data_IF_073297356193
#
_entry.id   IF_073297356193
#
_cell.length_a   1.000
_cell.length_b   1.000
_cell.length_c   1.000
_cell.angle_alpha   90.00
_cell.angle_beta   90.00
_cell.angle_gamma   90.00
#
_symmetry.space_group_name_H-M   'P 1'
#
loop_
_entity.id
_entity.type
_entity.pdbx_description
1 polymer ?
#
# COMPACT_ATOMS: atom_id res chain seq x y z
N UNK A 1 -56.91 6.67 3.16
CA UNK A 1 -56.22 5.71 1.99
C UNK A 1 -54.87 6.67 2.05
N UNK A 2 -53.85 6.80 2.63
CA UNK A 2 -52.99 7.76 2.75
C UNK A 2 -51.60 6.77 2.28
N UNK A 3 -51.17 6.59 1.16
CA UNK A 3 -50.10 5.99 1.08
C UNK A 3 -48.79 6.41 1.23
N UNK A 4 -47.97 5.56 1.55
CA UNK A 4 -46.32 5.44 1.07
C UNK A 4 -45.50 6.50 1.72
N UNK A 5 -44.79 6.03 2.90
CA UNK A 5 -43.67 6.47 3.24
C UNK A 5 -42.55 4.96 2.47
N UNK A 6 -41.95 6.01 1.59
CA UNK A 6 -40.64 5.59 1.33
C UNK A 6 -39.84 5.90 1.61
N UNK A 7 -38.85 5.31 2.42
CA UNK A 7 -37.55 5.57 2.67
C UNK A 7 -36.85 4.40 2.34
N UNK A 8 -36.60 4.60 0.89
CA UNK A 8 -35.30 3.54 0.82
C UNK A 8 -33.59 4.92 0.75
N UNK A 9 -33.41 5.20 1.86
CA UNK A 9 -31.93 5.41 2.12
C UNK A 9 -31.47 4.51 1.32
N UNK A 10 -30.71 4.32 0.43
CA UNK A 10 -30.01 3.67 -0.30
C UNK A 10 -28.34 4.12 0.51
N UNK A 11 -27.95 3.31 2.01
CA UNK A 11 -27.11 3.36 2.88
C UNK A 11 -26.09 2.50 1.95
N UNK A 12 -25.40 3.57 1.62
CA UNK A 12 -24.06 3.26 0.30
C UNK A 12 -23.54 2.45 1.27
N UNK A 13 -23.11 1.08 1.48
CA UNK A 13 -22.83 0.05 2.30
C UNK A 13 -21.33 0.46 2.31
N UNK A 14 -20.64 0.47 3.79
CA UNK A 14 -19.48 0.77 3.99
C UNK A 14 -18.77 -0.47 3.60
N UNK A 15 -17.32 -0.30 3.13
CA UNK A 15 -16.83 -0.93 2.84
C UNK A 15 -16.21 -2.27 3.57
N UNK A 16 -16.36 -3.54 3.43
CA UNK A 16 -16.59 -4.23 4.13
C UNK A 16 -14.80 -4.97 5.25
N UNK A 17 -14.31 -3.96 4.71
CA UNK A 17 -13.40 -3.66 5.07
C UNK A 17 -13.10 -3.70 7.10
N UNK A 18 -12.45 -5.19 7.71
CA UNK A 18 -12.62 -5.49 9.20
C UNK A 18 -12.17 -3.76 9.76
N UNK A 19 -11.75 -3.92 11.03
CA UNK A 19 -10.87 -2.20 11.56
C UNK A 19 -9.77 -2.96 11.42
N UNK A 20 -9.53 -4.17 11.84
CA UNK A 20 -7.55 -4.21 11.45
C UNK A 20 -7.91 -3.99 9.90
N UNK A 21 -8.14 -4.54 9.24
CA UNK A 21 -7.97 -4.31 8.15
C UNK A 21 -7.43 -2.74 7.06
N UNK A 22 -8.22 -2.06 7.96
CA UNK A 22 -8.34 -0.61 8.12
C UNK A 22 -7.04 -0.21 8.52
N UNK A 23 -6.64 -0.61 9.64
CA UNK A 23 -5.14 -0.24 10.24
C UNK A 23 -4.16 -0.69 9.74
N UNK A 24 -4.49 -1.85 9.56
CA UNK A 24 -2.84 -2.73 8.54
C UNK A 24 -2.71 -1.42 7.21
N UNK A 25 -3.91 -1.65 6.44
CA UNK A 25 -3.66 -0.68 5.58
C UNK A 25 -2.68 0.91 5.71
N UNK A 26 -3.48 1.44 6.74
CA UNK A 26 -3.22 3.11 6.72
C UNK A 26 -1.42 2.77 7.42
N UNK A 27 -1.02 1.36 8.08
CA UNK A 27 0.20 1.55 8.50
C UNK A 27 0.97 1.19 7.49
N UNK A 28 0.26 0.53 6.47
CA UNK A 28 1.23 0.32 4.93
C UNK A 28 1.35 1.53 3.84
N UNK A 29 0.26 2.12 4.08
CA UNK A 29 0.54 3.79 3.19
C UNK A 29 1.23 4.84 4.07
N UNK A 30 1.60 4.95 5.69
CA UNK A 30 2.17 5.72 6.24
C UNK A 30 3.68 4.87 5.83
N UNK A 31 4.15 3.60 6.08
CA UNK A 31 5.75 3.26 5.21
C UNK A 31 5.41 3.62 3.72
N UNK A 32 4.77 3.47 2.69
CA UNK A 32 4.69 3.99 1.45
C UNK A 32 5.44 5.78 1.67
N UNK A 33 4.18 6.43 2.69
CA UNK A 33 5.03 7.86 2.34
C UNK A 33 6.35 7.88 2.74
N UNK A 34 6.47 6.94 4.04
CA UNK A 34 8.08 7.55 4.04
C UNK A 34 9.15 6.92 3.43
N UNK A 35 8.87 5.59 2.40
CA UNK A 35 9.48 5.05 1.21
C UNK A 35 9.37 6.51 0.15
N UNK A 36 8.40 7.16 -0.29
CA UNK A 36 8.04 7.96 -1.12
C UNK A 36 9.26 9.19 -0.89
N UNK A 37 9.15 9.73 0.36
CA UNK A 37 9.81 11.07 1.01
C UNK A 37 11.23 10.52 0.67
N UNK A 38 11.84 9.48 0.94
CA UNK A 38 13.12 8.55 0.78
C UNK A 38 13.40 8.93 -0.81
N UNK A 39 12.49 8.47 -1.67
CA UNK A 39 12.80 8.39 -3.16
C UNK A 39 12.83 9.91 -3.84
N UNK A 40 12.40 10.59 -3.18
CA UNK A 40 12.21 12.34 -3.78
C UNK A 40 13.62 13.00 -3.23
N UNK A 41 14.42 12.34 -2.09
CA UNK A 41 15.67 12.63 -2.01
C UNK A 41 16.94 12.56 -3.43
N UNK A 42 17.55 13.14 -3.57
CA UNK A 42 18.81 12.82 -4.53
C UNK A 42 19.19 11.41 -3.78
N UNK A 43 19.74 10.35 -5.07
CA UNK A 43 19.89 9.00 -5.02
C UNK A 43 21.45 9.35 -5.10
N UNK A 44 22.38 8.31 -3.81
CA UNK A 44 23.51 8.48 -3.65
C UNK A 44 24.37 7.44 -5.16
N UNK A 45 25.47 7.73 -5.33
CA UNK A 45 25.96 6.56 -6.35
C UNK A 45 26.53 5.02 -5.79
N UNK A 46 26.55 5.83 -4.82
CA UNK A 46 27.11 4.32 -4.07
C UNK A 46 25.96 3.56 -3.49
N UNK A 47 25.61 1.36 -3.93
CA UNK A 47 24.30 1.01 -3.91
C UNK A 47 24.95 0.64 -2.48
N UNK A 48 25.70 0.77 -1.20
CA UNK A 48 26.04 0.53 -0.14
C UNK A 48 25.84 1.67 0.77
N UNK A 49 25.07 2.73 0.11
CA UNK A 49 24.40 3.63 1.47
C UNK A 49 23.83 3.41 1.56
N UNK A 50 23.24 3.94 2.94
CA UNK A 50 22.34 3.36 3.92
C UNK A 50 20.62 3.67 3.35
N UNK A 51 20.69 5.03 2.37
CA UNK A 51 19.60 5.36 1.48
C UNK A 51 18.99 4.07 1.05
N UNK A 52 19.83 3.20 0.38
CA UNK A 52 19.06 1.86 -0.14
C UNK A 52 18.47 0.70 0.37
N UNK A 53 19.33 0.54 2.00
CA UNK A 53 18.78 -0.18 3.13
C UNK A 53 17.23 0.59 3.71
N UNK A 54 17.62 1.92 3.95
CA UNK A 54 16.16 2.82 4.55
C UNK A 54 15.04 2.62 3.43
N UNK A 55 15.18 2.73 2.38
CA UNK A 55 14.06 2.54 1.40
C UNK A 55 13.78 1.10 1.07
N UNK A 56 14.51 -0.13 1.05
CA UNK A 56 14.03 -1.55 1.13
C UNK A 56 13.13 -1.64 2.51
N UNK A 57 13.41 -1.19 3.86
CA UNK A 57 13.28 -1.46 5.22
C UNK A 57 11.71 -1.02 4.94
N UNK A 58 11.18 0.32 4.28
CA UNK A 58 10.40 0.97 4.26
C UNK A 58 9.66 0.66 3.35
N UNK A 59 10.15 -0.57 2.32
CA UNK A 59 9.55 -1.01 1.31
C UNK A 59 8.68 -2.23 1.98
N UNK A 60 9.41 -3.24 2.06
CA UNK A 60 9.32 -4.27 3.39
C UNK A 60 8.56 -4.10 4.10
N UNK A 61 8.64 -3.29 4.85
CA UNK A 61 7.34 -2.83 6.21
C UNK A 61 6.13 -2.54 5.35
N UNK A 62 5.76 -1.70 4.35
CA UNK A 62 4.68 -1.54 3.37
C UNK A 62 3.85 -2.84 3.08
N UNK A 63 5.18 -3.95 2.73
CA UNK A 63 4.38 -5.18 1.84
C UNK A 63 4.51 -6.29 2.83
N UNK A 64 4.72 -5.86 4.16
CA UNK A 64 4.45 -6.68 5.33
C UNK A 64 3.04 -6.49 5.78
N UNK A 65 2.40 -5.14 6.07
CA UNK A 65 0.75 -4.77 6.44
C UNK A 65 0.00 -4.72 5.72
N UNK A 66 0.65 -4.59 3.85
CA UNK A 66 -0.35 -5.13 2.73
C UNK A 66 -0.83 -6.26 2.98
N UNK A 67 0.42 -7.43 3.54
CA UNK A 67 -0.12 -8.87 3.17
C UNK A 67 -1.25 -9.15 4.65
N UNK A 68 -0.81 -7.95 5.83
CA UNK A 68 -1.61 -8.43 6.90
C UNK A 68 -3.23 -7.85 6.44
N UNK A 69 -3.39 -7.00 6.17
CA UNK A 69 -4.41 -6.36 5.44
C UNK A 69 -5.51 -7.28 4.32
N UNK A 70 -4.76 -8.08 3.73
CA UNK A 70 -5.18 -9.32 2.69
C UNK A 70 -5.98 -10.42 3.45
N UNK A 71 -4.51 -10.83 4.33
CA UNK A 71 -5.10 -11.77 5.29
C UNK A 71 -6.63 -11.62 5.62
N UNK A 72 -7.04 -10.37 6.11
CA UNK A 72 -7.99 -9.96 7.28
C UNK A 72 -9.18 -9.34 6.31
N UNK A 73 -8.92 -8.81 5.01
CA UNK A 73 -10.25 -8.33 4.13
C UNK A 73 -9.39 -8.55 2.73
N UNK A 74 -10.34 -10.20 1.75
CA UNK A 74 -9.23 -10.14 0.59
C UNK A 74 -9.57 -8.95 -0.59
N UNK A 75 -10.36 -7.93 0.08
CA UNK A 75 -10.78 -6.37 -1.09
C UNK A 75 -9.32 -5.90 -1.17
N UNK A 76 -8.38 -6.11 0.02
CA UNK A 76 -6.59 -5.65 -0.21
C UNK A 76 -5.91 -6.10 -0.36
N UNK A 77 -6.28 -7.28 -1.75
CA UNK A 77 -5.14 -8.74 -2.04
C UNK A 77 -4.49 -7.85 -3.58
N UNK A 78 -5.33 -7.28 -4.10
CA UNK A 78 -4.78 -6.17 -5.18
C UNK A 78 -3.18 -5.41 -4.81
N UNK A 79 -3.93 -4.97 -3.34
CA UNK A 79 -2.11 -3.85 -3.14
C UNK A 79 -1.66 -4.77 -2.33
N UNK A 80 -1.94 -5.86 -1.93
CA UNK A 80 -0.49 -6.42 -1.21
C UNK A 80 0.02 -7.03 -2.47
N UNK A 81 -0.24 -7.89 -3.38
CA UNK A 81 0.18 -8.27 -4.37
C UNK A 81 1.26 -7.52 -5.48
N UNK A 82 0.83 -5.80 -5.74
CA UNK A 82 1.40 -4.81 -6.30
C UNK A 82 2.32 -4.49 -5.46
N UNK A 83 2.34 -4.36 -4.34
CA UNK A 83 3.77 -4.07 -3.42
C UNK A 83 4.51 -5.18 -2.92
N UNK A 84 4.30 -6.47 -3.01
CA UNK A 84 4.84 -7.34 -3.24
C UNK A 84 5.54 -7.58 -4.11
N UNK A 85 5.53 -7.69 -5.32
CA UNK A 85 6.09 -7.57 -6.75
C UNK A 85 7.36 -6.27 -6.66
N UNK A 86 6.64 -5.06 -6.18
CA UNK A 86 7.21 -4.09 -5.85
C UNK A 86 8.71 -4.22 -5.52
N UNK A 87 8.41 -5.07 -4.17
CA UNK A 87 9.85 -5.40 -3.32
C UNK A 87 10.45 -6.29 -3.88
N UNK A 88 9.75 -8.07 -4.79
CA UNK A 88 10.39 -8.64 -5.35
C UNK A 88 11.64 -8.26 -6.80
N UNK A 89 11.03 -6.76 -7.51
CA UNK A 89 11.66 -6.29 -8.22
C UNK A 89 12.67 -5.46 -7.74
N UNK A 90 12.64 -4.64 -6.50
CA UNK A 90 13.88 -4.24 -5.34
C UNK A 90 15.11 -4.84 -5.39
N UNK A 91 14.09 -5.81 -4.76
CA UNK A 91 15.45 -7.09 -3.91
C UNK A 91 16.38 -8.06 -5.20
N UNK A 92 15.47 -8.19 -5.66
CA UNK A 92 16.52 -9.13 -6.92
C UNK A 92 17.29 -8.47 -7.77
N UNK A 93 16.49 -7.10 -8.57
CA UNK A 93 17.51 -6.53 -9.46
C UNK A 93 18.55 -5.01 -9.01
N UNK A 94 18.11 -4.90 -7.21
CA UNK A 94 18.64 -3.38 -7.26
C UNK A 94 17.56 -2.50 -7.72
N UNK A 95 17.23 -2.28 -9.08
CA UNK A 95 16.53 -1.44 -10.22
C UNK A 95 15.51 -0.68 -9.56
N UNK A 96 15.58 0.43 -8.59
CA UNK A 96 14.63 1.71 -8.16
C UNK A 96 13.81 2.21 -9.47
N UNK A 97 14.44 2.24 -10.36
CA UNK A 97 13.65 2.49 -11.42
C UNK A 97 12.10 1.55 -12.41
N UNK A 98 12.47 0.47 -11.86
CA UNK A 98 11.73 -1.04 -12.26
C UNK A 98 10.11 -0.61 -11.04
N UNK A 99 10.90 -0.12 -9.90
CA UNK A 99 10.41 -0.36 -8.73
C UNK A 99 9.47 0.33 -8.47
N UNK A 100 9.44 1.62 -8.75
CA UNK A 100 8.90 3.05 -8.23
C UNK A 100 7.48 2.87 -8.90
N UNK A 101 7.51 2.80 -9.92
CA UNK A 101 6.11 2.72 -10.81
C UNK A 101 5.45 2.07 -9.98
N UNK A 102 5.29 0.49 -9.23
CA UNK A 102 4.90 -0.05 -9.04
C UNK A 102 4.82 0.67 -7.26
N UNK A 103 5.14 0.99 -6.97
CA UNK A 103 5.70 1.21 -5.16
C UNK A 103 4.07 2.87 -5.69
N UNK A 104 4.21 3.55 -6.91
CA UNK A 104 3.10 4.29 -7.16
C UNK A 104 2.06 4.26 -7.56
N UNK A 105 1.64 3.18 -8.20
CA UNK A 105 0.51 1.83 -8.33
C UNK A 105 -0.20 1.85 -7.08
N UNK A 106 0.72 1.44 -6.13
CA UNK A 106 -0.21 0.74 -4.69
C UNK A 106 -0.36 1.54 -4.17
N UNK A 107 0.47 3.00 -3.66
CA UNK A 107 0.11 3.89 -3.39
C UNK A 107 -1.54 4.70 -4.00
N UNK A 108 -2.05 4.76 -5.49
CA UNK A 108 -3.35 5.34 -5.88
C UNK A 108 -4.17 4.31 -5.30
N UNK A 109 -3.89 2.48 -5.09
CA UNK A 109 -4.69 1.58 -4.89
C UNK A 109 -5.63 1.97 -3.46
N UNK A 110 -5.41 2.18 -2.33
CA UNK A 110 -5.37 1.84 -1.51
C UNK A 110 -4.88 3.28 -0.38
N UNK A 111 -4.16 4.31 -0.63
CA UNK A 111 -3.82 5.48 -0.10
C UNK A 111 -4.24 6.66 -1.22
#
# INVERSE_FOLDING_TARGET
MASTLSLAACESTPSKATMAARESTKSACASLQQLADQLALPRPSSLTDPYYQTAEQYLNTATNRAADAAQQDHDYQEFADTLHRAAEIWQVTSTLTEAEPLIRQARTEKC
#
